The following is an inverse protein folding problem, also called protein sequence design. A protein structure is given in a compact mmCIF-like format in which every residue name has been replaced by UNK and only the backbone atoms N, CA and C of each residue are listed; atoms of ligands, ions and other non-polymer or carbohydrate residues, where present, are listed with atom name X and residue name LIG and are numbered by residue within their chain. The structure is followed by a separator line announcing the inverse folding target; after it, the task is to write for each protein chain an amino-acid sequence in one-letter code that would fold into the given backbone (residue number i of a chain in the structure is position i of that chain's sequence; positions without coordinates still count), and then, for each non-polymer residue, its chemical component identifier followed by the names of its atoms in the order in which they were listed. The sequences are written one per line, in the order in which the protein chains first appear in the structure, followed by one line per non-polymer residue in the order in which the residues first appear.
data_IF_111173463015
#
_entry.id   IF_111173463015
#
_cell.length_a   1.000
_cell.length_b   1.000
_cell.length_c   1.000
_cell.angle_alpha   90.00
_cell.angle_beta   90.00
_cell.angle_gamma   90.00
#
_symmetry.space_group_name_H-M   'P 1'
#
loop_
_entity.id
_entity.type
_entity.pdbx_description
1 polymer ?
#
# COMPACT_ATOMS: atom_id res chain seq x y z
N UNK A 1 -2.41 -13.14 24.77
CA UNK A 1 -2.28 -13.79 24.37
C UNK A 1 -0.90 -13.25 23.26
N UNK A 2 -0.08 -13.48 22.32
CA UNK A 2 0.79 -13.12 21.80
C UNK A 2 0.25 -12.43 20.59
N UNK A 3 1.16 -11.28 20.68
CA UNK A 3 0.58 -10.40 19.33
C UNK A 3 1.15 -11.27 17.93
N UNK A 4 0.06 -11.74 17.27
CA UNK A 4 0.35 -11.76 15.96
C UNK A 4 0.88 -11.01 14.39
N UNK A 5 1.74 -11.18 13.59
CA UNK A 5 2.52 -10.80 12.60
C UNK A 5 1.58 -10.19 11.03
N UNK A 6 0.92 -9.09 10.33
CA UNK A 6 0.23 -9.76 9.89
C UNK A 6 0.91 -8.56 8.26
N UNK A 7 0.85 -9.45 7.32
CA UNK A 7 0.90 -8.42 5.64
C UNK A 7 -0.55 -8.53 4.75
N UNK A 8 -0.70 -6.96 4.26
CA UNK A 8 -1.76 -6.91 3.98
C UNK A 8 -1.36 -6.86 2.66
N UNK A 9 -2.25 -7.41 1.33
CA UNK A 9 -2.79 -8.10 0.02
C UNK A 9 -3.72 -7.10 -0.31
N UNK A 10 -3.27 -5.92 -1.14
CA UNK A 10 -4.33 -5.13 -1.45
C UNK A 10 -4.59 -4.85 -2.92
N UNK A 11 -5.51 -5.70 -3.88
CA UNK A 11 -5.62 -5.58 -5.31
C UNK A 11 -6.60 -4.68 -5.94
N UNK A 12 -7.35 -4.38 -5.30
CA UNK A 12 -8.18 -3.36 -6.00
C UNK A 12 -7.72 -1.85 -5.60
N UNK A 13 -8.16 -1.18 -6.39
CA UNK A 13 -7.76 0.40 -6.49
C UNK A 13 -8.05 1.54 -4.98
N UNK A 14 -7.30 2.46 -5.19
CA UNK A 14 -7.38 3.22 -3.97
C UNK A 14 -9.18 4.11 -4.26
N UNK A 15 -9.69 4.29 -5.73
CA UNK A 15 -11.52 4.82 -5.59
C UNK A 15 -11.95 3.84 -6.60
N UNK A 16 -13.11 3.51 -6.54
CA UNK A 16 -13.89 2.90 -7.58
C UNK A 16 -14.35 1.34 -7.29
N UNK A 17 -13.79 0.60 -6.27
CA UNK A 17 -14.23 -0.19 -5.05
C UNK A 17 -13.78 -0.25 -4.11
N UNK A 18 -14.70 -1.27 -3.56
CA UNK A 18 -14.00 -1.14 -1.91
C UNK A 18 -13.22 -2.18 -1.05
N UNK A 19 -12.14 -2.57 -1.84
CA UNK A 19 -11.44 -3.59 -1.51
C UNK A 19 -10.33 -2.77 -0.69
N UNK A 20 -9.52 -1.40 -0.95
CA UNK A 20 -8.68 -0.68 -0.12
C UNK A 20 -9.15 -0.58 0.71
N UNK A 21 -10.36 0.12 1.10
CA UNK A 21 -11.00 0.96 2.33
C UNK A 21 -11.04 -0.48 3.00
N UNK A 22 -11.95 -1.69 2.48
CA UNK A 22 -11.84 -2.83 3.33
C UNK A 22 -10.34 -3.07 4.13
N UNK A 23 -9.82 -3.09 3.24
CA UNK A 23 -8.36 -3.46 4.06
C UNK A 23 -7.53 -2.67 4.95
N UNK A 24 -8.11 -1.36 4.95
CA UNK A 24 -7.81 0.38 5.62
C UNK A 24 -8.73 -0.20 7.02
N UNK A 25 -9.95 -0.52 6.65
CA UNK A 25 -10.31 -0.79 8.06
C UNK A 25 -10.13 -1.95 8.89
N UNK A 26 -9.47 -3.01 8.13
CA UNK A 26 -9.19 -4.49 8.79
C UNK A 26 -7.59 -3.64 9.68
N UNK A 27 -6.70 -3.47 8.59
CA UNK A 27 -5.77 -2.90 8.93
C UNK A 27 -5.62 -2.54 10.53
N UNK A 28 -6.59 -0.98 10.68
CA UNK A 28 -6.81 -0.58 12.03
C UNK A 28 -7.15 -1.15 13.39
N UNK A 29 -8.60 -2.32 12.66
CA UNK A 29 -8.55 -3.27 13.39
C UNK A 29 -8.17 -4.58 14.17
N UNK A 30 -6.82 -4.73 13.38
CA UNK A 30 -5.80 -5.72 13.53
C UNK A 30 -4.78 -5.19 15.20
N UNK A 31 -4.44 -3.78 14.46
CA UNK A 31 -3.68 -3.31 15.88
C UNK A 31 -4.54 -2.78 16.87
N UNK A 32 -5.69 -2.29 16.91
CA UNK A 32 -6.68 -2.54 17.91
C UNK A 32 -6.58 -3.72 18.72
N UNK A 33 -6.52 -4.78 18.02
CA UNK A 33 -6.15 -6.30 18.80
C UNK A 33 -5.46 -6.94 19.34
N UNK A 34 -4.19 -5.43 19.19
CA UNK A 34 -3.14 -6.12 20.00
C UNK A 34 -2.11 -6.52 18.72
N UNK A 35 -2.20 -6.69 17.52
CA UNK A 35 -1.57 -7.45 16.65
C UNK A 35 -0.92 -6.06 16.22
N UNK A 36 0.28 -7.05 15.06
CA UNK A 36 1.01 -5.99 14.56
C UNK A 36 0.93 -6.17 12.83
N UNK A 37 0.53 -4.64 12.28
CA UNK A 37 0.80 -4.44 10.54
C UNK A 37 2.23 -4.67 10.35
N UNK A 38 2.87 -5.46 9.42
CA UNK A 38 4.24 -4.70 9.34
C UNK A 38 4.27 -4.21 8.37
N UNK A 39 3.26 -4.94 7.22
CA UNK A 39 3.31 -4.17 5.47
C UNK A 39 2.57 -4.24 4.85
N UNK A 40 1.78 -3.77 4.02
CA UNK A 40 0.86 -3.50 3.00
C UNK A 40 1.28 -3.65 1.92
N UNK A 41 1.01 -4.46 0.85
CA UNK A 41 1.87 -5.09 -0.32
C UNK A 41 0.75 -4.64 -1.44
N UNK A 42 0.43 -3.71 -2.62
CA UNK A 42 -0.21 -3.19 -3.28
C UNK A 42 0.12 -3.41 -4.81
N UNK A 43 -0.58 -4.36 -5.28
CA UNK A 43 -0.78 -5.33 -6.65
C UNK A 43 -1.82 -5.52 -7.60
N UNK A 44 -1.42 -5.35 -8.92
CA UNK A 44 -2.49 -5.28 -9.46
C UNK A 44 -3.48 -3.67 -9.71
N UNK A 45 -4.87 -3.76 -9.53
CA UNK A 45 -5.41 -2.26 -9.44
C UNK A 45 -4.71 -1.10 -7.84
N UNK A 46 -4.58 -2.07 -7.30
CA UNK A 46 -3.97 -1.79 -5.82
C UNK A 46 -2.80 -0.49 -5.82
N UNK A 47 -1.89 -1.03 -7.01
CA UNK A 47 -0.92 0.10 -6.93
C UNK A 47 -1.39 1.66 -7.54
N UNK A 48 -2.69 1.55 -7.75
CA UNK A 48 -3.42 3.41 -8.13
C UNK A 48 -3.39 4.06 -6.32
N UNK A 49 -3.39 2.84 -4.89
CA UNK A 49 -3.28 3.98 -3.52
C UNK A 49 -2.09 4.10 -3.23
N UNK A 50 -0.60 4.24 -4.09
CA UNK A 50 0.65 4.68 -4.45
C UNK A 50 0.31 6.22 -5.13
N UNK A 51 -0.73 6.52 -5.32
CA UNK A 51 -0.52 7.92 -6.17
C UNK A 51 -0.72 9.14 -5.46
N UNK A 52 0.52 9.84 -5.46
CA UNK A 52 0.54 10.88 -4.81
C UNK A 52 -0.48 12.46 -5.81
N UNK A 53 -1.35 11.66 -6.39
CA UNK A 53 -2.09 12.52 -7.49
C UNK A 53 -3.40 12.79 -7.58
N UNK A 54 -4.28 11.79 -6.70
CA UNK A 54 -5.25 11.57 -6.21
C UNK A 54 -5.80 12.62 -5.58
N UNK A 55 -6.83 13.18 -6.76
CA UNK A 55 -7.78 14.36 -5.79
C UNK A 55 -9.24 14.00 -5.44
N UNK A 56 -9.44 13.35 -4.17
CA UNK A 56 -11.08 13.02 -3.86
C UNK A 56 -11.57 13.95 -3.52
N UNK A 57 -12.93 14.61 -3.69
CA UNK A 57 -13.38 15.30 -3.03
C UNK A 57 -13.62 15.67 -1.86
N UNK A 58 -13.56 16.68 -1.35
CA UNK A 58 -13.41 17.57 -0.42
C UNK A 58 -14.65 16.95 1.03
N UNK A 59 -15.64 16.39 0.53
CA UNK A 59 -16.87 14.90 1.16
C UNK A 59 -16.35 13.87 1.40
N UNK A 60 -15.56 13.40 0.40
CA UNK A 60 -14.53 12.18 0.44
C UNK A 60 -13.49 11.89 1.51
N UNK A 61 -13.76 10.27 1.28
CA UNK A 61 -12.23 10.06 2.58
C UNK A 61 -11.16 9.57 1.62
N UNK A 62 -10.63 10.81 2.15
CA UNK A 62 -9.05 10.66 1.43
C UNK A 62 -8.19 9.21 1.94
N UNK A 63 -8.25 8.40 1.03
CA UNK A 63 -7.55 6.70 1.80
C UNK A 63 -5.97 7.02 1.18
N UNK A 64 -5.05 7.30 0.11
CA UNK A 64 -4.21 8.04 -0.06
C UNK A 64 -3.69 8.45 1.64
N UNK A 65 -4.12 9.59 1.91
CA UNK A 65 -3.43 10.22 3.16
C UNK A 65 -3.52 9.37 4.82
N UNK A 66 -5.02 8.98 4.03
CA UNK A 66 -5.03 8.08 6.05
C UNK A 66 -4.15 6.86 5.40
N UNK A 67 -3.78 5.68 4.70
CA UNK A 67 -2.69 5.20 4.46
C UNK A 67 -1.17 5.75 4.90
N UNK A 68 -0.83 6.90 4.36
CA UNK A 68 0.41 7.62 4.66
C UNK A 68 0.52 7.66 6.73
N UNK A 69 -1.01 8.46 7.23
CA UNK A 69 -0.90 8.72 8.44
C UNK A 69 -0.61 7.35 9.02
N UNK A 70 -1.48 6.55 8.48
CA UNK A 70 -1.67 4.82 9.61
C UNK A 70 0.03 4.09 9.84
N UNK A 71 0.61 4.36 8.66
CA UNK A 71 2.10 4.11 8.48
C UNK A 71 2.74 5.04 9.08
N UNK A 72 3.14 5.83 9.06
CA UNK A 72 3.51 6.85 10.07
C UNK A 72 3.39 6.39 11.38
N UNK A 73 2.05 6.34 12.00
CA UNK A 73 1.82 5.86 13.30
C UNK A 73 1.78 4.88 13.53
N UNK A 74 2.12 3.71 12.72
CA UNK A 74 2.21 2.46 13.35
C UNK A 74 3.87 1.53 12.27
N UNK A 75 4.21 2.28 12.00
CA UNK A 75 6.08 2.00 11.43
C UNK A 75 5.37 0.87 10.19
N UNK A 76 4.46 0.85 9.70
CA UNK A 76 3.74 -0.26 8.64
C UNK A 76 4.29 0.83 6.92
N UNK A 77 5.64 -0.71 6.50
CA UNK A 77 5.70 -0.30 5.12
C UNK A 77 4.66 -0.41 4.03
N UNK A 78 4.30 0.84 3.31
CA UNK A 78 3.82 0.74 2.37
C UNK A 78 4.71 0.39 0.61
N UNK A 79 4.52 -0.57 -0.07
CA UNK A 79 4.84 -1.43 -0.70
C UNK A 79 3.74 -1.50 -2.06
N UNK A 80 4.46 -0.85 -3.25
CA UNK A 80 3.58 -1.08 -4.31
C UNK A 80 4.54 -1.84 -5.30
N UNK A 81 3.98 -2.97 -6.01
CA UNK A 81 4.74 -3.72 -7.19
C UNK A 81 5.06 -2.65 -8.35
N UNK A 82 6.81 -2.91 -8.07
CA UNK A 82 7.15 -1.94 -9.34
C UNK A 82 6.68 -2.09 -10.32
N UNK A 83 6.75 -3.30 -11.03
CA UNK A 83 5.88 -3.54 -12.17
C UNK A 83 4.24 -3.62 -12.94
N UNK A 84 3.69 -3.35 -11.54
CA UNK A 84 2.82 -3.04 -11.74
C UNK A 84 1.55 -1.72 -11.54
N UNK A 85 3.24 -0.98 -11.01
CA UNK A 85 2.92 0.47 -11.10
C UNK A 85 3.17 0.95 -12.37
N UNK A 86 4.53 0.75 -12.53
CA UNK A 86 5.12 1.22 -13.90
C UNK A 86 3.87 1.07 -14.84
N UNK A 87 3.65 0.01 -14.99
CA UNK A 87 2.32 -0.48 -16.09
C UNK A 87 1.31 0.47 -16.15
N UNK A 88 0.77 1.05 -15.09
CA UNK A 88 -0.31 1.86 -14.71
C UNK A 88 0.00 3.44 -14.58
N UNK A 89 1.47 3.73 -14.80
CA UNK A 89 1.57 5.22 -14.60
C UNK A 89 1.82 5.88 -12.89
N UNK A 90 1.90 4.82 -12.43
CA UNK A 90 2.59 4.82 -10.96
C UNK A 90 4.28 4.90 -10.73
N UNK A 91 4.71 5.84 -10.67
CA UNK A 91 6.23 5.66 -10.82
C UNK A 91 6.99 7.05 -9.63
N UNK A 92 8.00 6.43 -8.74
CA UNK A 92 8.66 6.40 -7.83
C UNK A 92 9.97 7.82 -8.62
N UNK A 93 10.53 8.31 -7.83
CA UNK A 93 11.51 9.29 -8.11
C UNK A 93 12.63 8.58 -8.79
N UNK A 94 12.93 7.26 -8.47
CA UNK A 94 13.94 6.51 -8.97
C UNK A 94 13.51 5.72 -10.01
N UNK A 95 12.47 5.43 -10.48
CA UNK A 95 11.92 5.19 -11.70
C UNK A 95 11.64 5.63 -12.62
N UNK A 96 11.65 6.61 -12.08
CA UNK A 96 11.30 8.35 -13.04
C UNK A 96 12.92 8.23 -13.60
N UNK A 97 13.90 8.61 -12.96
CA UNK A 97 15.16 8.38 -13.23
C UNK A 97 16.22 7.35 -14.11
N UNK A 98 15.75 6.37 -13.94
CA UNK A 98 15.89 5.09 -14.71
C UNK A 98 15.13 5.19 -15.86
N UNK A 99 13.93 5.12 -15.99
CA UNK A 99 13.27 5.43 -17.39
C UNK A 99 12.90 6.72 -18.10
N UNK A 100 13.95 7.66 -17.42
CA UNK A 100 14.24 8.90 -17.92
C UNK A 100 13.00 9.50 -18.12
N UNK A 101 12.39 9.65 -17.69
CA UNK A 101 10.73 10.12 -17.21
C UNK A 101 10.96 11.72 -16.93
N UNK A 102 10.42 12.73 -16.86
CA UNK A 102 10.43 14.08 -15.93
C UNK A 102 9.91 14.14 -14.96
N UNK A 103 8.88 13.23 -14.69
CA UNK A 103 7.99 13.46 -13.26
C UNK A 103 7.74 12.14 -12.76
N UNK A 104 7.92 12.11 -11.50
CA UNK A 104 7.33 10.80 -10.59
C UNK A 104 5.88 11.22 -9.89
N UNK A 105 5.20 10.51 -9.64
CA UNK A 105 4.11 10.61 -8.43
C UNK A 105 3.54 9.45 -7.85
N UNK A 106 4.67 8.71 -7.19
CA UNK A 106 4.58 8.22 -6.10
C UNK A 106 4.39 9.22 -4.92
N UNK A 107 3.36 8.64 -3.66
CA UNK A 107 3.31 9.21 -2.54
C UNK A 107 3.87 8.88 -1.56
N UNK A 108 4.27 9.98 -0.88
CA UNK A 108 5.23 10.08 0.43
C UNK A 108 4.74 8.90 1.23
N UNK A 109 6.13 8.33 1.47
CA UNK A 109 5.56 6.89 2.72
C UNK A 109 5.92 5.42 1.84
N UNK A 110 4.96 5.33 0.47
CA UNK A 110 5.31 4.39 -0.28
C UNK A 110 6.51 4.03 -0.98
N UNK A 111 6.70 3.43 -1.33
CA UNK A 111 8.06 3.05 -2.20
C UNK A 111 7.38 1.67 -2.93
N UNK A 112 8.58 1.42 -3.88
CA UNK A 112 7.98 0.49 -5.09
C UNK A 112 8.91 -0.85 -4.76
N UNK A 113 8.18 -2.10 -5.00
CA UNK A 113 8.97 -3.16 -4.41
C UNK A 113 8.76 -4.17 -5.38
N UNK A 114 9.75 -4.90 -5.47
CA UNK A 114 9.40 -6.07 -6.33
C UNK A 114 8.98 -7.06 -6.00
N UNK A 115 8.38 -7.94 -6.61
CA UNK A 115 7.51 -9.48 -5.83
C UNK A 115 8.31 -10.33 -5.22
N UNK A 116 9.32 -10.26 -4.83
CA UNK A 116 9.74 -11.04 -4.13
C UNK A 116 9.78 -10.78 -1.90
N UNK A 117 9.56 -9.16 -2.09
CA UNK A 117 9.29 -8.69 -1.02
C UNK A 117 7.76 -9.27 -0.41
N UNK A 118 6.51 -9.25 -1.54
CA UNK A 118 5.61 -10.22 -0.90
C UNK A 118 6.26 -11.94 -0.61
N UNK A 119 6.60 -12.50 -1.31
CA UNK A 119 6.90 -13.78 -1.18
C UNK A 119 7.76 -13.88 0.14
N UNK A 120 8.74 -13.18 0.95
CA UNK A 120 9.39 -13.00 1.94
C UNK A 120 8.53 -12.78 3.16
N UNK A 121 6.80 -11.71 2.81
CA UNK A 121 6.28 -11.65 3.87
C UNK A 121 5.34 -12.76 3.44
N UNK A 122 5.04 -13.57 2.80
CA UNK A 122 4.33 -14.72 3.11
C UNK A 122 5.01 -16.02 3.65
N UNK A 123 6.24 -16.12 3.66
CA UNK A 123 7.13 -16.87 4.51
C UNK A 123 7.86 -16.78 5.78
N UNK A 124 7.54 -14.98 6.15
CA UNK A 124 7.93 -14.87 7.71
C UNK A 124 6.74 -14.00 8.56
N UNK A 125 6.05 -13.89 7.76
CA UNK A 125 4.88 -13.28 8.97
C UNK A 125 3.64 -14.26 9.02
N UNK A 126 3.09 -14.11 10.57
CA UNK A 126 2.46 -15.22 10.64
C UNK A 126 0.82 -15.40 10.16
N UNK A 127 0.19 -13.95 9.13
CA UNK A 127 -0.77 -13.94 8.24
C UNK A 127 -0.51 -13.03 6.88
N UNK A 128 -1.00 -13.72 6.24
CA UNK A 128 -1.15 -12.86 4.73
C UNK A 128 -2.78 -12.76 4.02
N UNK A 129 -3.28 -11.53 4.73
CA UNK A 129 -4.53 -11.10 4.24
C UNK A 129 -4.83 -10.39 2.44
N UNK A 130 -5.59 -11.05 1.65
CA UNK A 130 -6.10 -10.65 0.40
C UNK A 130 -6.88 -9.98 0.14
N UNK A 131 -7.21 -8.59 -0.02
CA UNK A 131 -8.15 -7.84 -0.53
C UNK A 131 -8.54 -7.33 -1.48
#
# INVERSE_FOLDING_TARGET
MSGLTYTLLVNGPVYGSQSARSAYQFAKAVIEQGHTVVSVFFYQEGVSNGSALSVPANDEFDLNKAWQVFAEDHSVRLETCVAAALRRGIVSEEEANQHGLTQNNLAQGFTQAGLGSLAEAMLTQDRVVQF
#
